data_IF_850035571822
#
_entry.id   IF_850035571822
#
_cell.length_a   1.000
_cell.length_b   1.000
_cell.length_c   1.000
_cell.angle_alpha   90.00
_cell.angle_beta   90.00
_cell.angle_gamma   90.00
#
_symmetry.space_group_name_H-M   'P 1'
#
loop_
_entity.id
_entity.type
_entity.pdbx_description
1 polymer ?
#
# COMPACT_ATOMS: atom_id res chain seq x y z
N UNK A 1 -0.38 -0.59 12.64
CA UNK A 1 -1.61 -0.42 11.93
C UNK A 1 -1.18 0.06 10.61
N UNK A 2 -1.68 -0.85 9.64
CA UNK A 2 -1.47 -0.40 7.94
C UNK A 2 -3.17 -0.19 7.72
N UNK A 3 -3.69 0.72 7.83
CA UNK A 3 -4.88 1.60 6.92
C UNK A 3 -5.50 2.94 7.60
N UNK A 4 -6.88 3.02 6.76
CA UNK A 4 -7.92 4.52 7.71
C UNK A 4 -7.72 4.21 8.73
N UNK A 5 -7.26 4.85 9.40
CA UNK A 5 -7.17 5.11 10.88
C UNK A 5 -8.59 5.65 12.00
N UNK A 6 -9.43 4.79 11.32
CA UNK A 6 -11.06 5.02 11.83
C UNK A 6 -11.74 6.22 11.40
N UNK A 7 -11.29 6.98 9.94
CA UNK A 7 -11.44 7.57 9.54
C UNK A 7 -12.09 7.20 8.25
N UNK A 8 -12.77 8.78 7.45
CA UNK A 8 -13.03 8.52 5.71
C UNK A 8 -12.04 8.98 4.98
N UNK A 9 -11.53 8.45 3.60
CA UNK A 9 -10.97 8.80 2.57
C UNK A 9 -11.71 10.02 2.20
N UNK A 10 -11.11 11.54 1.71
CA UNK A 10 -11.24 12.67 0.64
C UNK A 10 -11.88 11.91 -0.56
N UNK A 11 -11.82 12.84 -1.09
CA UNK A 11 -11.89 12.88 -3.20
C UNK A 11 -10.24 13.39 -3.26
N UNK A 12 -9.82 12.04 -4.47
CA UNK A 12 -8.69 12.63 -4.93
C UNK A 12 -8.00 10.99 -5.76
N UNK A 13 -7.14 11.53 -6.32
CA UNK A 13 -6.40 10.04 -7.23
C UNK A 13 -6.16 9.34 -6.18
N UNK A 14 -6.41 7.73 -6.84
CA UNK A 14 -5.93 6.96 -5.61
C UNK A 14 -4.29 6.86 -5.58
N UNK A 15 -3.40 7.38 -6.15
CA UNK A 15 -1.97 7.26 -5.84
C UNK A 15 -2.17 8.70 -4.81
N UNK A 16 -2.42 9.45 -4.97
CA UNK A 16 -2.36 10.47 -4.32
C UNK A 16 -2.54 9.71 -2.81
N UNK A 17 -3.86 9.50 -2.54
CA UNK A 17 -4.40 8.77 -1.34
C UNK A 17 -3.59 8.08 -0.99
N UNK A 18 -3.41 7.25 -1.65
CA UNK A 18 -1.93 6.24 -0.59
C UNK A 18 -0.61 6.85 -0.25
N UNK A 19 -0.41 7.84 -0.99
CA UNK A 19 0.90 8.68 -0.61
C UNK A 19 0.23 9.58 0.87
N UNK A 20 -0.92 10.39 1.07
CA UNK A 20 -1.72 10.94 1.97
C UNK A 20 -1.48 9.83 3.30
N UNK A 21 -2.15 8.80 3.22
CA UNK A 21 -2.68 8.08 4.41
C UNK A 21 -1.43 6.70 4.96
N UNK A 22 -0.61 7.14 4.13
CA UNK A 22 0.63 5.56 4.42
C UNK A 22 0.18 4.86 3.83
N UNK A 23 -0.84 4.84 2.65
CA UNK A 23 -0.91 3.16 2.40
C UNK A 23 -0.37 2.63 1.16
N UNK A 24 0.65 3.48 1.03
CA UNK A 24 1.53 3.34 -0.54
C UNK A 24 2.51 1.91 0.30
N UNK A 25 3.47 1.51 -1.24
CA UNK A 25 4.54 0.54 -0.59
C UNK A 25 5.12 0.31 0.39
N UNK A 26 5.97 1.82 0.26
CA UNK A 26 6.90 2.11 1.56
C UNK A 26 6.27 2.14 2.53
N UNK A 27 5.17 2.63 3.04
CA UNK A 27 4.43 2.74 4.44
C UNK A 27 4.34 0.41 4.71
N UNK A 28 4.04 -0.05 3.70
CA UNK A 28 3.86 -1.23 3.84
C UNK A 28 5.08 -1.83 4.22
N UNK A 29 6.26 -1.53 3.78
CA UNK A 29 7.70 -1.95 3.74
C UNK A 29 8.03 -1.75 4.91
N UNK A 30 7.67 -0.53 5.47
CA UNK A 30 8.30 0.26 7.02
C UNK A 30 7.42 -0.20 8.03
N UNK A 31 6.55 -0.65 7.88
CA UNK A 31 5.19 -1.44 8.85
C UNK A 31 5.31 -3.21 8.91
N UNK A 32 6.08 -3.56 8.25
CA UNK A 32 6.82 -4.95 8.04
C UNK A 32 8.18 -5.27 8.74
N UNK A 33 8.71 -4.01 8.32
CA UNK A 33 10.65 -4.10 9.05
C UNK A 33 10.15 -3.95 10.27
N UNK A 34 9.40 -2.59 10.80
CA UNK A 34 9.06 -2.83 12.56
C UNK A 34 8.01 -3.92 12.86
N UNK A 35 7.25 -4.73 12.62
CA UNK A 35 6.43 -6.13 12.91
C UNK A 35 7.75 -7.26 13.10
N UNK A 36 8.79 -7.26 11.91
CA UNK A 36 10.03 -8.00 12.31
C UNK A 36 11.20 -7.71 12.76
N UNK A 37 11.77 -6.73 13.44
CA UNK A 37 12.51 -5.74 13.98
C UNK A 37 13.46 -6.04 12.86
N UNK A 38 13.60 -5.72 11.44
CA UNK A 38 14.33 -6.00 10.82
C UNK A 38 14.59 -5.07 9.31
N UNK A 39 15.80 -4.27 9.26
CA UNK A 39 16.11 -3.94 8.30
C UNK A 39 15.61 -4.44 6.83
N UNK A 40 15.11 -4.21 5.82
CA UNK A 40 15.47 -4.78 3.98
C UNK A 40 16.25 -4.10 3.33
N UNK A 41 16.26 -2.92 3.55
CA UNK A 41 17.09 -1.73 2.71
C UNK A 41 16.07 -1.56 1.22
N UNK A 42 15.23 -1.55 1.45
CA UNK A 42 14.06 -1.50 -0.32
C UNK A 42 13.90 0.08 0.05
N UNK A 43 14.28 0.78 -1.26
CA UNK A 43 14.33 1.96 -1.51
C UNK A 43 13.20 2.41 -1.93
N UNK A 44 12.26 3.48 -2.46
CA UNK A 44 11.33 4.02 -3.64
C UNK A 44 11.66 3.59 -4.94
N UNK A 45 13.11 3.62 -5.30
CA UNK A 45 13.63 2.97 -6.80
C UNK A 45 13.58 1.75 -6.73
N UNK A 46 13.51 1.00 -5.99
CA UNK A 46 13.27 -0.75 -5.92
C UNK A 46 11.83 -0.61 -6.62
N UNK A 47 10.83 0.01 -5.75
CA UNK A 47 9.74 -0.59 -5.75
C UNK A 47 9.31 0.36 -7.32
N UNK A 48 9.54 1.30 -7.77
CA UNK A 48 9.49 1.93 -8.90
C UNK A 48 9.42 1.02 -10.52
N UNK A 49 10.14 -0.17 -10.22
CA UNK A 49 10.67 -1.19 -11.28
C UNK A 49 9.11 -1.95 -11.02
N UNK A 50 8.53 -1.91 -9.59
CA UNK A 50 7.79 -3.54 -9.14
C UNK A 50 5.95 -2.25 -10.08
N UNK A 51 5.72 -2.55 -11.14
CA UNK A 51 4.14 -2.70 -11.54
C UNK A 51 4.12 -2.87 -11.41
N UNK A 52 2.76 -3.84 -10.08
CA UNK A 52 2.27 -4.55 -10.03
C UNK A 52 1.27 -4.25 -11.48
N UNK A 53 1.16 -5.24 -12.05
CA UNK A 53 0.04 -5.67 -12.98
C UNK A 53 -1.20 -5.96 -12.11
N UNK A 54 -1.74 -5.64 -12.24
CA UNK A 54 -3.24 -5.65 -11.50
C UNK A 54 -3.74 -7.27 -11.62
N UNK A 55 -2.89 -8.31 -10.54
CA UNK A 55 -3.32 -9.30 -10.43
C UNK A 55 -4.90 -9.27 -9.51
N UNK A 56 -5.82 -9.08 -10.22
CA UNK A 56 -6.62 -9.60 -9.93
C UNK A 56 -7.13 -11.07 -9.98
N UNK A 57 -6.90 -11.24 -8.68
CA UNK A 57 -7.41 -13.00 -8.35
C UNK A 57 -8.91 -12.72 -9.14
N UNK A 58 -9.19 -13.55 -10.17
CA UNK A 58 -10.43 -13.90 -10.65
C UNK A 58 -11.48 -14.28 -9.78
N UNK A 59 -11.18 -14.21 -8.59
CA UNK A 59 -12.19 -14.50 -7.30
C UNK A 59 -12.89 -13.87 -7.44
N UNK A 60 -14.32 -13.80 -7.86
CA UNK A 60 -15.53 -13.78 -8.44
C UNK A 60 -16.27 -11.75 -7.66
N UNK A 61 -17.05 -11.71 -9.10
CA UNK A 61 -17.80 -10.71 -8.63
C UNK A 61 -19.12 -11.32 -7.94
N UNK A 62 -19.24 -11.23 -6.80
CA UNK A 62 -20.10 -11.05 -6.10
C UNK A 62 -19.80 -9.87 -4.93
N UNK A 63 -20.91 -8.44 -4.81
CA UNK A 63 -21.32 -7.56 -4.21
C UNK A 63 -20.84 -5.87 -5.12
N UNK A 64 -22.00 -5.85 -5.12
CA UNK A 64 -22.35 -4.69 -5.91
C UNK A 64 -23.34 -3.94 -4.94
#
# INVERSE_FOLDING_TARGET
RLGLKDTYAHGGSRAYLMRYYGLDALALVGGAEQLLGQKFGISEDDLDAVRVDAVHSNAKAEGL
#
